data_IF_093721734231
#
_entry.id   IF_093721734231
#
_cell.length_a   1.000
_cell.length_b   1.000
_cell.length_c   1.000
_cell.angle_alpha   90.00
_cell.angle_beta   90.00
_cell.angle_gamma   90.00
#
_symmetry.space_group_name_H-M   'P 1'
#
loop_
_entity.id
_entity.type
_entity.pdbx_description
1 polymer ?
#
# COMPACT_ATOMS: atom_id res chain seq x y z
N UNK A 1 -18.59 14.24 -19.32
CA UNK A 1 -19.47 13.01 -19.17
C UNK A 1 -18.90 11.18 -19.65
N UNK A 2 -17.86 10.70 -18.80
CA UNK A 2 -17.62 9.90 -19.21
C UNK A 2 -18.01 9.10 -19.97
N UNK A 3 -18.10 8.54 -21.44
CA UNK A 3 -18.55 7.28 -21.44
C UNK A 3 -17.63 6.45 -21.01
N UNK A 4 -18.55 4.94 -20.10
CA UNK A 4 -17.36 4.00 -19.95
C UNK A 4 -17.46 3.00 -20.89
N UNK A 5 -16.51 2.71 -21.48
CA UNK A 5 -16.12 1.73 -22.44
C UNK A 5 -15.46 0.66 -21.70
N UNK A 6 -16.42 -0.85 -21.73
CA UNK A 6 -15.96 -2.44 -21.25
C UNK A 6 -15.74 -2.54 -22.53
N UNK A 7 -14.75 -3.47 -22.38
CA UNK A 7 -14.11 -4.38 -23.87
C UNK A 7 -13.12 -5.41 -23.01
N UNK A 8 -13.52 -6.58 -23.65
CA UNK A 8 -12.18 -7.88 -23.88
C UNK A 8 -10.93 -7.52 -24.43
N UNK A 9 -9.72 -7.86 -23.83
CA UNK A 9 -8.63 -8.21 -24.46
C UNK A 9 -9.13 -9.25 -25.95
N UNK A 10 -8.63 -8.66 -27.05
CA UNK A 10 -8.87 -9.47 -27.95
C UNK A 10 -10.32 -9.79 -28.68
N UNK A 11 -11.54 -9.71 -27.96
CA UNK A 11 -13.13 -9.59 -28.20
C UNK A 11 -13.76 -8.63 -28.33
N UNK A 12 -12.93 -7.51 -28.26
CA UNK A 12 -13.74 -6.03 -28.60
C UNK A 12 -14.78 -5.97 -27.37
N UNK A 13 -15.56 -4.63 -27.40
CA UNK A 13 -16.72 -4.00 -26.59
C UNK A 13 -17.40 -4.85 -26.00
N UNK A 14 -17.87 -5.41 -24.61
CA UNK A 14 -18.91 -5.96 -24.18
C UNK A 14 -19.83 -5.07 -23.14
N UNK A 15 -21.12 -5.60 -23.06
CA UNK A 15 -21.84 -5.08 -22.23
C UNK A 15 -21.46 -4.94 -20.98
N UNK A 16 -21.83 -3.60 -20.32
CA UNK A 16 -21.63 -3.17 -18.85
C UNK A 16 -22.37 -4.28 -18.01
N UNK A 17 -23.38 -5.10 -18.51
CA UNK A 17 -24.05 -6.34 -17.50
C UNK A 17 -23.30 -7.63 -17.77
N UNK A 18 -22.52 -7.91 -18.82
CA UNK A 18 -21.37 -8.94 -19.31
C UNK A 18 -20.42 -8.65 -18.15
N UNK A 19 -19.57 -7.46 -18.02
CA UNK A 19 -18.92 -6.87 -17.54
C UNK A 19 -19.06 -7.41 -15.96
N UNK A 20 -20.49 -6.80 -15.45
CA UNK A 20 -20.80 -6.86 -13.90
C UNK A 20 -20.50 -8.22 -13.74
N UNK A 21 -21.22 -9.31 -14.26
CA UNK A 21 -21.30 -10.78 -14.70
C UNK A 21 -19.85 -11.40 -13.97
N UNK A 22 -18.89 -11.07 -14.83
CA UNK A 22 -17.43 -11.32 -15.05
C UNK A 22 -17.25 -11.09 -13.95
N UNK A 23 -16.93 -9.94 -13.22
CA UNK A 23 -16.63 -8.87 -11.74
C UNK A 23 -17.15 -10.06 -10.42
N UNK A 24 -18.34 -10.33 -10.76
CA UNK A 24 -19.05 -11.37 -9.30
C UNK A 24 -18.09 -12.51 -8.79
N UNK A 25 -16.92 -12.57 -9.91
CA UNK A 25 -16.06 -14.03 -9.35
C UNK A 25 -14.79 -14.32 -9.76
N UNK A 26 -14.06 -12.90 -9.95
CA UNK A 26 -12.69 -12.47 -10.26
C UNK A 26 -12.16 -11.59 -9.45
N UNK A 27 -10.86 -11.85 -9.07
CA UNK A 27 -10.13 -10.68 -8.37
C UNK A 27 -9.70 -9.55 -9.42
N UNK A 28 -9.79 -8.80 -9.39
CA UNK A 28 -9.58 -7.19 -9.66
C UNK A 28 -8.38 -6.92 -9.56
N UNK A 29 -7.35 -6.69 -10.65
CA UNK A 29 -5.91 -5.95 -10.19
C UNK A 29 -6.11 -4.47 -11.29
N UNK A 30 -5.99 -3.29 -10.73
CA UNK A 30 -5.97 -2.19 -11.09
C UNK A 30 -4.55 -2.28 -11.81
N UNK A 31 -4.63 -1.83 -13.10
CA UNK A 31 -2.63 -1.32 -13.93
C UNK A 31 -3.42 0.02 -13.77
N UNK A 32 -2.35 0.84 -13.52
CA UNK A 32 -2.51 2.07 -14.11
C UNK A 32 -1.41 2.67 -15.41
N UNK A 33 -1.20 2.56 -16.13
CA UNK A 33 -0.07 3.49 -17.57
C UNK A 33 -0.56 4.25 -17.79
N UNK A 34 0.23 5.33 -17.30
CA UNK A 34 0.35 6.61 -17.47
C UNK A 34 1.06 8.13 -16.91
N UNK A 35 1.73 7.88 -16.71
CA UNK A 35 2.58 9.15 -15.92
C UNK A 35 3.78 9.34 -15.80
N UNK A 36 4.78 10.35 -15.94
CA UNK A 36 5.82 10.38 -15.12
C UNK A 36 6.46 9.56 -13.66
N UNK A 37 7.18 8.49 -14.27
CA UNK A 37 7.59 7.39 -13.38
C UNK A 37 8.05 8.41 -12.27
N UNK A 38 7.64 7.91 -10.81
CA UNK A 38 8.21 8.93 -9.30
C UNK A 38 8.80 7.62 -9.12
N UNK A 39 9.87 8.16 -8.34
CA UNK A 39 11.35 7.28 -7.99
C UNK A 39 10.17 6.99 -6.37
N UNK A 40 9.92 5.46 -6.15
CA UNK A 40 9.47 5.04 -5.10
C UNK A 40 10.35 4.46 -3.87
N UNK A 41 11.63 4.62 -4.48
CA UNK A 41 13.08 3.75 -3.54
C UNK A 41 13.48 4.66 -3.52
N UNK A 42 14.04 5.45 -2.47
CA UNK A 42 14.57 6.71 -1.93
C UNK A 42 16.21 6.16 -1.57
N UNK A 43 16.24 4.85 -0.78
CA UNK A 43 17.29 4.27 0.09
C UNK A 43 17.44 4.57 1.08
N UNK A 44 18.65 5.56 1.50
CA UNK A 44 19.30 5.65 2.83
C UNK A 44 19.34 7.05 2.87
N UNK A 45 18.71 8.12 1.81
CA UNK A 45 18.91 9.53 1.71
C UNK A 45 18.27 10.17 2.61
N UNK A 46 17.23 9.75 2.99
CA UNK A 46 16.17 10.46 4.48
C UNK A 46 15.33 9.50 5.16
N UNK A 47 15.17 9.88 6.35
CA UNK A 47 14.08 9.03 7.04
C UNK A 47 12.60 9.24 7.08
N UNK A 48 12.16 10.33 6.11
CA UNK A 48 11.23 10.76 5.64
C UNK A 48 10.47 10.55 4.69
N UNK A 49 9.61 9.59 4.04
CA UNK A 49 8.97 8.88 3.20
C UNK A 49 8.22 10.23 2.51
N UNK A 50 8.57 10.09 1.48
CA UNK A 50 7.70 11.31 0.09
C UNK A 50 6.42 11.14 0.58
N UNK A 51 5.94 12.08 -0.39
CA UNK A 51 4.36 12.36 -0.37
C UNK A 51 3.89 11.33 -1.71
N UNK A 52 5.09 10.61 -2.77
CA UNK A 52 4.58 10.03 -3.47
C UNK A 52 4.60 8.37 -2.96
N UNK A 53 5.72 7.72 -2.26
CA UNK A 53 5.31 7.12 -1.31
C UNK A 53 4.17 6.99 -0.53
N UNK A 54 4.02 8.11 0.34
CA UNK A 54 2.67 8.13 0.60
C UNK A 54 1.78 7.61 0.10
N UNK A 55 1.27 8.08 -1.24
CA UNK A 55 0.05 7.69 -1.90
C UNK A 55 0.60 6.08 -2.49
N UNK A 56 1.51 5.80 -3.00
CA UNK A 56 1.68 4.69 -3.41
C UNK A 56 1.35 3.52 -1.98
N UNK A 57 1.47 3.89 -0.91
CA UNK A 57 0.99 2.92 0.13
C UNK A 57 -0.48 3.35 0.77
N UNK A 58 -1.31 4.17 0.30
CA UNK A 58 -2.69 4.28 0.29
C UNK A 58 -3.48 3.78 -0.59
N UNK A 59 -2.27 3.29 -1.49
CA UNK A 59 -3.29 2.45 -2.96
C UNK A 59 -3.21 1.00 -2.49
N UNK A 60 -2.32 0.36 -1.24
CA UNK A 60 -1.88 -0.81 -0.66
C UNK A 60 -3.13 -0.84 0.73
N UNK A 61 -3.36 0.09 1.27
CA UNK A 61 -3.68 0.20 2.41
C UNK A 61 -5.22 0.99 2.24
N UNK A 62 -5.94 0.63 2.79
CA UNK A 62 -7.37 1.83 2.81
C UNK A 62 -7.07 1.81 4.21
N UNK A 63 -7.38 1.51 5.56
CA UNK A 63 -6.86 1.40 6.60
C UNK A 63 -5.80 0.83 7.34
N UNK A 64 -6.07 1.22 8.82
CA UNK A 64 -4.73 0.85 9.53
C UNK A 64 -4.83 -0.92 9.55
N UNK A 65 -3.63 -1.26 9.04
CA UNK A 65 -3.74 -2.76 8.67
C UNK A 65 -3.67 -4.00 10.08
N UNK A 66 -3.21 -3.17 10.89
CA UNK A 66 -3.55 -3.81 12.45
C UNK A 66 -5.03 -3.92 12.81
N UNK A 67 -5.95 -3.37 12.06
CA UNK A 67 -7.34 -3.72 11.90
C UNK A 67 -8.03 -3.32 12.66
N UNK A 68 -7.59 -1.44 13.40
CA UNK A 68 -8.39 -0.98 14.14
C UNK A 68 -9.45 -0.13 13.37
N UNK A 69 -9.41 -0.02 11.59
CA UNK A 69 -10.47 0.86 11.37
C UNK A 69 -9.96 2.16 11.15
N UNK A 70 -9.25 2.74 11.62
CA UNK A 70 -8.61 4.24 11.30
C UNK A 70 -7.96 4.10 9.53
N UNK A 71 -8.83 4.86 8.76
CA UNK A 71 -8.43 5.49 7.81
C UNK A 71 -6.97 5.35 7.42
N UNK A 72 -6.21 5.04 6.43
CA UNK A 72 -4.66 4.68 6.24
C UNK A 72 -4.39 6.13 6.19
N UNK A 73 -5.35 6.81 5.65
CA UNK A 73 -4.92 8.19 5.06
C UNK A 73 -4.53 9.57 6.54
N UNK A 74 -5.25 8.64 8.04
CA UNK A 74 -5.25 9.35 8.74
C UNK A 74 -3.49 8.96 9.84
N UNK A 75 -3.33 8.20 9.09
CA UNK A 75 -2.34 7.12 9.22
C UNK A 75 -1.11 7.78 9.62
N UNK A 76 0.17 7.47 10.40
CA UNK A 76 1.84 8.11 10.03
C UNK A 76 2.19 6.32 9.08
N UNK A 77 3.11 7.09 7.97
CA UNK A 77 4.12 5.83 7.63
C UNK A 77 5.14 5.47 8.71
N UNK A 78 4.85 4.13 9.31
CA UNK A 78 6.16 3.40 9.71
C UNK A 78 7.22 2.49 9.08
N UNK A 79 8.33 2.82 9.27
CA UNK A 79 9.68 1.28 8.59
C UNK A 79 9.07 0.30 9.49
N UNK A 80 9.11 -0.69 8.49
CA UNK A 80 8.78 -1.95 9.05
C UNK A 80 10.18 -2.45 9.22
N UNK A 81 11.38 -2.29 8.75
CA UNK A 81 12.63 -2.73 8.82
C UNK A 81 12.77 -1.14 10.12
N UNK A 82 13.56 -0.89 10.75
CA UNK A 82 13.81 0.58 11.48
C UNK A 82 15.13 1.20 10.53
N UNK A 83 14.55 2.33 10.31
CA UNK A 83 15.73 3.15 9.48
C UNK A 83 17.18 3.54 10.32
N UNK A 84 18.30 2.47 9.47
CA UNK A 84 19.45 3.15 10.17
C UNK A 84 20.45 2.84 8.85
N UNK A 85 20.57 4.30 8.36
CA UNK A 85 21.42 4.06 7.78
C UNK A 85 22.86 4.14 7.42
N UNK A 86 23.40 4.49 8.60
CA UNK A 86 24.80 3.79 9.31
C UNK A 86 25.00 2.14 8.96
N UNK A 87 24.05 1.20 8.97
CA UNK A 87 23.75 -0.44 8.89
C UNK A 87 23.80 -0.57 7.45
N UNK A 88 23.27 0.79 6.34
CA UNK A 88 22.39 0.42 5.22
C UNK A 88 21.24 -0.57 5.44
N UNK A 89 20.35 -0.42 6.61
CA UNK A 89 18.93 -1.04 6.89
C UNK A 89 17.76 -0.15 7.03
N UNK A 90 17.31 -0.72 6.98
CA UNK A 90 15.57 0.10 6.62
C UNK A 90 15.50 1.16 5.83
N UNK A 91 15.67 1.11 4.23
CA UNK A 91 15.32 2.25 3.27
C UNK A 91 14.18 2.68 3.62
N UNK A 92 14.03 4.20 3.15
CA UNK A 92 13.01 4.86 2.68
C UNK A 92 12.44 4.57 1.76
N UNK A 93 12.31 3.45 1.24
CA UNK A 93 11.30 2.76 -0.03
C UNK A 93 9.74 2.05 0.11
N UNK A 94 9.44 2.12 -0.68
CA UNK A 94 7.69 1.82 -0.96
C UNK A 94 7.56 0.29 -0.07
N UNK A 95 8.08 -0.21 -0.43
CA UNK A 95 8.34 -1.86 0.16
C UNK A 95 8.58 -1.95 1.81
N UNK A 96 8.86 -0.67 2.28
CA UNK A 96 9.24 -0.65 3.93
C UNK A 96 8.65 0.01 4.46
N UNK A 97 7.51 0.22 3.89
CA UNK A 97 6.54 1.22 4.63
C UNK A 97 4.88 0.66 4.79
N UNK A 98 4.37 1.05 5.94
CA UNK A 98 3.39 0.89 6.06
C UNK A 98 2.75 1.90 7.38
N UNK A 99 1.54 1.89 6.81
CA UNK A 99 0.83 3.23 7.20
C UNK A 99 0.17 2.54 8.69
N UNK A 100 0.30 3.54 9.85
CA UNK A 100 -0.09 2.65 11.04
C UNK A 100 -0.66 4.03 12.22
N UNK A 101 -2.13 3.93 12.61
CA UNK A 101 -2.80 4.82 13.48
C UNK A 101 -1.59 5.20 14.70
N UNK A 102 -1.79 5.93 15.41
CA UNK A 102 -0.86 6.43 16.60
C UNK A 102 -0.76 5.62 17.64
N UNK A 103 -1.72 4.94 17.97
CA UNK A 103 -2.17 3.92 18.83
C UNK A 103 -1.20 2.62 18.29
N UNK A 104 -1.52 2.05 16.87
CA UNK A 104 -0.92 0.78 16.72
C UNK A 104 0.79 1.45 16.56
N UNK A 105 0.98 2.34 16.03
CA UNK A 105 2.11 3.12 15.65
C UNK A 105 3.87 2.61 17.15
N UNK A 106 2.89 3.09 18.34
CA UNK A 106 3.08 3.36 19.93
C UNK A 106 3.61 1.50 20.15
N UNK A 107 2.72 1.08 19.87
CA UNK A 107 2.45 -0.69 20.07
C UNK A 107 3.51 -1.15 19.24
N UNK A 108 4.23 -0.84 18.20
CA UNK A 108 4.91 -1.57 17.59
C UNK A 108 6.45 -1.35 18.03
N UNK A 109 6.41 0.17 18.37
CA UNK A 109 7.69 0.97 18.76
C UNK A 109 7.84 0.21 20.23
N UNK A 110 6.89 -0.41 21.11
CA UNK A 110 7.32 -0.45 21.96
C UNK A 110 7.43 -1.90 22.38
N UNK A 111 7.44 -2.92 20.68
CA UNK A 111 7.74 -4.06 20.90
C UNK A 111 6.62 -4.87 21.54
N UNK A 112 5.34 -4.68 21.78
CA UNK A 112 4.19 -5.28 22.18
C UNK A 112 3.44 -5.76 20.94
N UNK A 113 3.54 -5.12 19.72
CA UNK A 113 3.14 -6.27 18.15
C UNK A 113 4.38 -5.76 17.31
N UNK A 114 4.92 -6.76 17.05
CA UNK A 114 5.63 -7.65 16.11
C UNK A 114 5.09 -7.22 14.62
N UNK A 115 5.71 -6.91 13.32
CA UNK A 115 5.06 -6.71 12.30
C UNK A 115 5.90 -7.16 10.94
N UNK A 116 5.34 -7.87 10.17
CA UNK A 116 6.06 -8.43 8.58
C UNK A 116 5.42 -8.92 7.81
N UNK A 117 6.09 -7.77 6.70
CA UNK A 117 5.11 -7.22 5.44
C UNK A 117 5.03 -8.69 4.37
N UNK A 118 4.38 -9.60 4.33
CA UNK A 118 4.08 -10.65 3.37
C UNK A 118 4.21 -10.08 1.86
N UNK A 119 3.21 -8.93 0.99
CA UNK A 119 3.14 -8.82 -0.12
C UNK A 119 2.24 -7.44 0.11
N UNK A 120 1.99 -6.52 -1.11
CA UNK A 120 1.52 -5.52 -1.02
C UNK A 120 0.12 -5.47 -0.72
N UNK A 121 -0.01 -4.51 0.63
CA UNK A 121 -1.14 -4.51 1.09
C UNK A 121 -1.82 -5.70 2.55
N UNK A 122 -0.57 -6.59 2.72
CA UNK A 122 -0.94 -7.71 3.57
C UNK A 122 0.26 -7.54 3.91
N UNK A 123 -0.09 -7.56 5.63
CA UNK A 123 0.97 -7.48 6.77
C UNK A 123 0.51 -8.64 7.52
N UNK A 124 1.61 -9.54 8.19
CA UNK A 124 1.09 -10.08 9.44
C UNK A 124 1.81 -9.42 11.09
N UNK A 125 0.60 -9.42 11.68
CA UNK A 125 0.54 -8.52 13.00
C UNK A 125 0.79 -10.06 14.33
N UNK A 126 1.49 -10.18 14.99
CA UNK A 126 2.13 -10.81 16.12
C UNK A 126 2.13 -10.45 17.03
N UNK A 127 1.45 -10.44 18.11
CA UNK A 127 1.59 -9.97 19.66
C UNK A 127 2.73 -11.15 20.22
N UNK A 128 3.64 -9.88 20.87
CA UNK A 128 4.46 -10.35 22.12
C UNK A 128 4.66 -10.50 23.38
#
# INVERSE_FOLDING_TARGET
RMALRCELERFGPISTSTAQRLLCDSYVSRLVLQGRSTVLDMGFRTATFTEAQRRALLVEFATCPCGCGTPAAQCDIHHIEPHDPASERGPTDQANGVPLCRRSHVLVHDGRLRLRKLAPGIVLFLRT
#
